data_IF_588728997601
#
_entry.id   IF_588728997601
#
_cell.length_a   1.000
_cell.length_b   1.000
_cell.length_c   1.000
_cell.angle_alpha   90.00
_cell.angle_beta   90.00
_cell.angle_gamma   90.00
#
_symmetry.space_group_name_H-M   'P 1'
#
loop_
_entity.id
_entity.type
_entity.pdbx_description
1 polymer ?
#
# COMPACT_ATOMS: atom_id res chain seq x y z
N UNK A 1 -4.57 11.09 -15.23
CA UNK A 1 -4.35 12.36 -13.99
C UNK A 1 -3.34 11.57 -13.33
N UNK A 2 -1.92 11.90 -12.61
CA UNK A 2 -1.27 11.48 -12.13
C UNK A 2 -1.57 11.65 -10.83
N UNK A 3 -1.34 10.64 -9.37
CA UNK A 3 -1.74 10.81 -8.23
C UNK A 3 -0.33 11.03 -7.37
N UNK A 4 -0.49 11.77 -6.17
CA UNK A 4 1.21 11.65 -6.12
C UNK A 4 0.54 11.45 -4.27
N UNK A 5 1.30 10.92 -3.30
CA UNK A 5 1.07 10.98 -2.04
C UNK A 5 2.49 11.01 -1.65
N UNK A 6 1.99 12.20 -0.58
CA UNK A 6 3.01 13.29 0.34
C UNK A 6 3.08 12.60 2.04
N UNK A 7 3.98 12.46 2.42
CA UNK A 7 3.95 11.84 4.24
C UNK A 7 4.46 13.05 4.63
N UNK A 8 3.82 14.07 5.20
CA UNK A 8 4.24 14.72 6.41
C UNK A 8 4.10 14.99 7.39
N UNK A 9 5.50 14.83 8.10
CA UNK A 9 5.71 15.39 9.70
C UNK A 9 5.11 16.59 10.05
N UNK A 10 4.15 16.54 11.37
CA UNK A 10 3.71 17.55 11.97
C UNK A 10 4.37 17.56 13.14
N UNK A 11 4.43 19.03 13.75
CA UNK A 11 4.84 18.97 15.84
C UNK A 11 3.16 18.55 16.42
N UNK A 12 3.53 17.84 18.05
CA UNK A 12 2.45 17.51 18.31
C UNK A 12 1.19 18.42 18.80
N UNK A 13 0.28 17.95 18.16
CA UNK A 13 -1.03 19.54 18.19
C UNK A 13 -0.70 20.63 17.05
N UNK A 14 -0.02 20.56 15.99
CA UNK A 14 -0.06 21.23 15.01
C UNK A 14 -0.87 21.00 13.67
N UNK A 15 -1.03 19.49 13.89
CA UNK A 15 -2.04 18.60 12.83
C UNK A 15 -3.03 19.59 12.05
N UNK A 16 -2.77 19.66 11.09
CA UNK A 16 -4.13 21.04 10.53
C UNK A 16 -5.22 20.03 10.08
N UNK A 17 -6.35 20.81 10.83
CA UNK A 17 -7.58 20.08 9.64
C UNK A 17 -7.92 20.03 9.01
N UNK A 18 -8.53 19.08 7.89
CA UNK A 18 -8.45 18.42 6.91
C UNK A 18 -9.61 18.15 6.58
N UNK A 19 -10.35 18.29 5.49
CA UNK A 19 -12.04 18.44 4.84
C UNK A 19 -12.19 18.24 3.54
N UNK A 20 -12.82 18.28 3.01
CA UNK A 20 -13.76 18.14 1.55
C UNK A 20 -12.84 19.22 0.72
N UNK A 21 -12.65 20.39 1.42
CA UNK A 21 -12.15 22.00 0.56
C UNK A 21 -11.05 22.03 0.66
N UNK A 22 -10.37 21.40 1.39
CA UNK A 22 -8.79 21.16 1.53
C UNK A 22 -8.04 21.07 -0.15
N UNK A 23 -7.01 21.82 -0.27
CA UNK A 23 -6.09 21.69 -1.41
C UNK A 23 -4.98 21.37 -1.01
N UNK A 24 -4.43 21.66 -1.52
CA UNK A 24 -2.69 20.83 -1.49
C UNK A 24 -2.05 20.96 -3.10
N UNK A 25 -1.65 22.11 -2.91
CA UNK A 25 -0.66 22.48 -3.88
C UNK A 25 -1.27 22.67 -5.43
N UNK A 26 -2.94 23.20 -5.10
CA UNK A 26 -3.51 23.46 -6.19
C UNK A 26 -4.17 22.42 -7.02
N UNK A 27 -4.12 20.95 -6.35
CA UNK A 27 -4.67 19.85 -6.55
C UNK A 27 -5.95 19.60 -5.31
N UNK A 28 -6.97 18.96 -5.58
CA UNK A 28 -7.87 18.51 -4.99
C UNK A 28 -7.37 17.20 -3.70
N UNK A 29 -7.95 17.36 -2.74
CA UNK A 29 -7.43 16.64 -2.01
C UNK A 29 -7.87 15.24 -2.15
N UNK A 30 -7.80 13.83 -1.90
CA UNK A 30 -8.71 12.82 -2.49
C UNK A 30 -8.62 11.65 -1.43
N UNK A 31 -8.01 11.81 -0.42
CA UNK A 31 -8.04 10.91 0.19
C UNK A 31 -6.59 11.29 1.31
N UNK A 32 -6.86 11.16 2.73
CA UNK A 32 -6.23 11.65 4.17
C UNK A 32 -6.22 10.37 5.01
N UNK A 33 -5.19 10.13 5.07
CA UNK A 33 -4.76 8.64 6.65
C UNK A 33 -4.80 9.52 7.27
N UNK A 34 -5.08 9.25 8.93
CA UNK A 34 -4.64 10.00 10.26
C UNK A 34 -3.94 8.94 10.73
N UNK A 35 -3.61 7.64 10.15
CA UNK A 35 -2.96 7.03 10.67
C UNK A 35 -1.07 6.62 9.61
N UNK A 36 -0.02 5.90 9.71
CA UNK A 36 0.92 5.50 9.53
C UNK A 36 0.26 4.36 8.44
N UNK A 37 0.32 5.05 7.49
CA UNK A 37 -0.27 4.18 6.13
C UNK A 37 0.66 2.63 5.83
N UNK A 38 2.06 2.81 5.94
CA UNK A 38 2.76 2.17 5.85
C UNK A 38 3.21 1.32 7.10
N UNK A 39 2.38 1.13 8.02
CA UNK A 39 2.18 0.47 9.53
C UNK A 39 2.45 -1.25 8.96
N UNK A 40 1.09 -1.17 8.34
CA UNK A 40 0.54 -2.01 7.52
C UNK A 40 1.35 -3.42 6.68
N UNK A 41 2.05 -2.14 5.73
CA UNK A 41 2.86 -2.46 4.54
C UNK A 41 3.88 -3.54 4.61
N UNK A 42 4.27 -4.25 3.68
CA UNK A 42 5.08 -4.99 4.24
C UNK A 42 6.51 -4.29 3.85
N UNK A 43 7.52 -5.02 5.05
CA UNK A 43 9.02 -4.32 4.27
C UNK A 43 9.28 -5.44 3.23
N UNK A 44 10.74 -4.69 2.69
CA UNK A 44 11.58 -5.23 1.62
C UNK A 44 11.83 -6.63 1.88
N UNK A 45 12.26 -7.25 3.07
CA UNK A 45 12.81 -8.53 3.63
C UNK A 45 11.59 -9.15 3.52
N UNK A 46 10.62 -8.85 4.34
CA UNK A 46 9.28 -9.44 4.23
C UNK A 46 8.72 -9.75 2.99
N UNK A 47 8.43 -8.97 2.05
CA UNK A 47 8.11 -8.80 0.64
C UNK A 47 8.74 -9.99 -0.08
N UNK A 48 10.44 -10.04 0.21
CA UNK A 48 11.46 -10.94 -0.45
C UNK A 48 10.93 -12.37 0.18
N UNK A 49 11.00 -12.55 1.66
CA UNK A 49 10.49 -14.24 2.44
C UNK A 49 9.19 -14.33 1.38
N UNK A 50 8.24 -13.37 1.22
CA UNK A 50 6.98 -14.24 1.06
C UNK A 50 6.90 -14.57 -0.58
N UNK A 51 7.82 -13.72 -1.50
CA UNK A 51 8.06 -13.89 -2.75
C UNK A 51 8.72 -15.16 -3.22
N UNK A 52 9.57 -15.80 -2.44
CA UNK A 52 10.50 -16.88 -2.35
C UNK A 52 9.49 -17.93 -1.92
N UNK A 53 8.72 -17.66 -1.16
CA UNK A 53 7.65 -18.96 -0.50
C UNK A 53 7.15 -18.86 -1.87
N UNK A 54 6.56 -18.29 -2.18
CA UNK A 54 5.28 -18.28 -3.35
C UNK A 54 6.09 -19.00 -5.01
N UNK A 55 7.21 -18.43 -4.52
CA UNK A 55 7.98 -19.34 -6.02
C UNK A 55 7.98 -20.57 -5.75
N UNK A 56 8.64 -20.97 -4.67
CA UNK A 56 8.85 -22.41 -4.16
C UNK A 56 6.97 -23.01 -4.03
N UNK A 57 6.42 -22.78 -4.16
CA UNK A 57 5.05 -23.07 -3.64
C UNK A 57 3.73 -22.69 -4.54
N UNK A 58 3.90 -22.59 -6.22
CA UNK A 58 3.41 -21.83 -6.82
C UNK A 58 1.41 -22.54 -7.40
N UNK A 59 1.92 -23.97 -6.98
CA UNK A 59 0.75 -24.65 -7.06
C UNK A 59 -0.40 -23.81 -5.69
N UNK A 60 -0.25 -24.58 -5.00
CA UNK A 60 -0.62 -24.28 -3.74
C UNK A 60 -0.60 -22.98 -3.38
N UNK A 61 -0.22 -21.99 -3.76
CA UNK A 61 -1.06 -20.37 -3.79
C UNK A 61 -1.62 -19.82 -4.98
N UNK A 62 -1.65 -21.11 -5.95
CA UNK A 62 -2.54 -20.57 -7.10
C UNK A 62 -4.29 -21.23 -6.70
N UNK A 63 -4.12 -22.50 -6.32
CA UNK A 63 -5.40 -22.72 -5.31
C UNK A 63 -6.14 -21.37 -4.47
N UNK A 64 -5.21 -20.96 -3.77
CA UNK A 64 -5.64 -20.34 -2.49
C UNK A 64 -5.95 -19.18 -3.35
N UNK A 65 -5.37 -18.48 -4.03
CA UNK A 65 -5.88 -17.38 -4.68
C UNK A 65 -7.59 -17.64 -5.39
N UNK A 66 -7.77 -18.90 -6.46
CA UNK A 66 -9.03 -19.27 -6.73
C UNK A 66 -10.23 -19.43 -5.47
N UNK A 67 -9.91 -20.38 -4.77
CA UNK A 67 -10.76 -20.41 -3.27
C UNK A 67 -11.14 -18.89 -2.52
N UNK A 68 -9.95 -17.92 -2.51
CA UNK A 68 -10.52 -16.62 -2.06
C UNK A 68 -11.20 -15.91 -3.34
N UNK A 69 -11.03 -15.66 -4.20
CA UNK A 69 -11.87 -14.91 -5.41
C UNK A 69 -10.65 -13.89 -5.93
N UNK A 70 -9.27 -13.94 -4.95
CA UNK A 70 -8.14 -13.10 -5.38
C UNK A 70 -7.57 -13.35 -6.97
N UNK A 71 -6.86 -12.32 -7.44
CA UNK A 71 -5.93 -11.94 -8.79
C UNK A 71 -4.60 -12.39 -7.68
N UNK A 72 -4.01 -13.48 -8.33
CA UNK A 72 -2.60 -13.83 -7.96
C UNK A 72 -1.31 -13.31 -8.49
N UNK A 73 -1.52 -12.66 -10.20
CA UNK A 73 -1.06 -11.71 -10.49
C UNK A 73 -0.60 -10.45 -9.93
N UNK A 74 -1.79 -9.74 -9.63
CA UNK A 74 -1.87 -8.60 -8.82
C UNK A 74 -1.54 -8.62 -7.37
N UNK A 75 -1.15 -9.84 -6.80
CA UNK A 75 -0.78 -10.05 -5.30
C UNK A 75 1.09 -10.03 -6.31
N UNK A 76 1.58 -10.80 -7.36
CA UNK A 76 2.81 -10.64 -7.95
C UNK A 76 3.15 -9.17 -7.97
N UNK A 77 2.12 -8.33 -8.16
CA UNK A 77 2.68 -7.32 -8.90
C UNK A 77 3.03 -6.30 -7.75
N UNK A 78 2.03 -6.12 -6.62
CA UNK A 78 2.23 -5.64 -5.38
C UNK A 78 3.46 -6.07 -4.73
N UNK A 79 3.97 -7.30 -4.36
CA UNK A 79 5.64 -7.54 -3.98
C UNK A 79 6.79 -7.44 -4.96
N UNK A 80 6.28 -7.04 -6.01
CA UNK A 80 7.42 -6.63 -6.69
C UNK A 80 7.82 -5.12 -6.73
N UNK A 81 6.48 -4.12 -6.00
CA UNK A 81 6.90 -2.60 -6.11
C UNK A 81 7.41 -2.65 -4.58
N UNK A 82 7.05 -3.82 -3.15
CA UNK A 82 7.34 -3.13 -1.90
C UNK A 82 9.05 -3.48 -1.51
N UNK A 83 9.55 -4.55 -2.85
CA UNK A 83 11.36 -4.53 -3.38
C UNK A 83 11.79 -3.07 -3.67
#
# INVERSE_FOLDING_TARGET
>A
MSKYTFVVEFEEGKEPGVGFGTKILGGKLCMVAFEDIRKYQLEEEEAYALKEFIGEHQADFTACCEENEVSGEAIHEKLRHQS
#
